data_IF_328110940705
#
_entry.id   IF_328110940705
#
_cell.length_a   1.000
_cell.length_b   1.000
_cell.length_c   1.000
_cell.angle_alpha   90.00
_cell.angle_beta   90.00
_cell.angle_gamma   90.00
#
_symmetry.space_group_name_H-M   'P 1'
#
loop_
_entity.id
_entity.type
_entity.pdbx_description
1 polymer ?
#
# COMPACT_ATOMS: atom_id res chain seq x y z
N UNK A 1 5.18 18.21 -6.54
CA UNK A 1 4.45 17.02 -7.85
C UNK A 1 3.52 15.93 -7.38
N UNK A 2 2.76 15.60 -8.08
CA UNK A 2 2.11 14.29 -7.85
C UNK A 2 2.71 13.52 -9.03
N UNK A 3 3.12 12.25 -8.10
CA UNK A 3 3.50 11.29 -9.34
C UNK A 3 3.11 10.39 -9.60
N UNK A 4 2.81 8.91 -10.53
CA UNK A 4 2.09 7.80 -10.35
C UNK A 4 3.22 6.97 -10.75
N UNK A 5 3.02 5.48 -9.88
CA UNK A 5 3.66 4.58 -10.13
C UNK A 5 2.52 3.28 -10.52
N UNK A 6 3.44 2.52 -11.27
CA UNK A 6 2.36 1.33 -11.28
C UNK A 6 3.03 0.06 -10.79
N UNK A 7 2.16 -0.65 -10.70
CA UNK A 7 3.68 -2.07 -9.74
C UNK A 7 2.56 -3.26 -10.50
N UNK A 8 3.21 -4.06 -11.41
CA UNK A 8 2.67 -5.69 -11.55
C UNK A 8 3.14 -6.65 -10.82
N UNK A 9 2.22 -7.46 -9.64
CA UNK A 9 2.37 -8.03 -8.99
C UNK A 9 1.73 -9.31 -9.09
N UNK A 10 2.74 -10.35 -9.34
CA UNK A 10 2.10 -11.69 -9.85
C UNK A 10 2.63 -12.74 -8.29
N UNK A 11 1.60 -13.62 -7.37
CA UNK A 11 1.58 -14.50 -6.68
C UNK A 11 2.47 -15.65 -7.22
N UNK A 12 3.18 -16.56 -6.79
CA UNK A 12 4.20 -17.92 -6.99
C UNK A 12 3.08 -18.39 -6.51
N UNK A 13 2.43 -18.93 -5.53
CA UNK A 13 1.27 -19.59 -5.77
C UNK A 13 -0.13 -19.34 -5.55
N UNK A 14 -1.33 -20.25 -5.69
CA UNK A 14 -2.55 -19.80 -5.59
C UNK A 14 -2.56 -19.33 -4.33
N UNK A 15 -3.69 -17.78 -4.41
CA UNK A 15 -4.04 -16.71 -3.63
C UNK A 15 -5.31 -16.67 -3.72
N UNK A 16 -6.24 -17.12 -2.63
CA UNK A 16 -7.72 -16.39 -2.99
C UNK A 16 -7.60 -14.95 -2.16
N UNK A 17 -7.89 -14.17 -2.96
CA UNK A 17 -7.79 -12.84 -2.68
C UNK A 17 -9.39 -12.29 -1.73
N UNK A 18 -9.46 -11.23 -1.20
CA UNK A 18 -10.82 -10.76 -0.55
C UNK A 18 -11.43 -10.13 -1.59
N UNK A 19 -12.73 -10.00 -1.72
CA UNK A 19 -13.52 -8.76 -2.61
C UNK A 19 -13.18 -7.86 -2.57
N UNK A 20 -12.75 -6.77 -1.68
CA UNK A 20 -12.56 -5.35 -1.54
C UNK A 20 -10.51 -5.48 -1.14
N UNK A 21 -9.92 -5.32 -2.40
CA UNK A 21 -8.66 -5.26 -2.68
C UNK A 21 -7.88 -4.31 -2.13
N UNK A 22 -8.77 -3.01 -1.70
CA UNK A 22 -8.11 -2.09 -1.52
C UNK A 22 -7.12 -1.92 -0.37
N UNK A 23 -7.60 -2.92 0.81
CA UNK A 23 -6.99 -2.73 1.84
C UNK A 23 -5.55 -3.65 1.37
N UNK A 24 -5.73 -4.64 0.67
CA UNK A 24 -4.57 -5.05 0.42
C UNK A 24 -3.30 -4.31 -0.46
N UNK A 25 -3.74 -3.71 -1.20
CA UNK A 25 -3.07 -2.89 -1.95
C UNK A 25 -2.33 -1.71 -0.93
N UNK A 26 -3.09 -1.03 -0.24
CA UNK A 26 -2.49 -0.63 0.66
C UNK A 26 -1.92 -0.88 1.84
N UNK A 27 -1.98 -1.83 2.23
CA UNK A 27 -0.78 -2.80 2.81
C UNK A 27 0.28 -2.73 1.95
N UNK A 28 0.08 -3.69 1.16
CA UNK A 28 1.25 -3.67 0.42
C UNK A 28 2.55 -2.32 0.01
N UNK A 29 1.48 -1.22 0.08
CA UNK A 29 2.53 -0.26 -0.80
C UNK A 29 3.38 0.39 0.81
N UNK A 30 2.28 0.26 2.06
CA UNK A 30 2.74 0.64 3.50
C UNK A 30 4.09 -0.52 3.58
N UNK A 31 4.01 -1.57 3.64
CA UNK A 31 4.82 -2.75 3.51
C UNK A 31 6.29 -2.22 2.65
N UNK A 32 5.93 -1.88 1.58
CA UNK A 32 7.36 -1.38 0.96
C UNK A 32 7.86 -0.09 1.29
N UNK A 33 6.73 0.87 2.13
CA UNK A 33 7.66 2.05 2.58
C UNK A 33 8.04 1.70 4.15
N UNK A 34 7.84 0.80 4.80
CA UNK A 34 7.69 0.62 5.79
C UNK A 34 9.53 -0.43 5.61
N UNK A 35 9.91 -1.08 4.52
CA UNK A 35 11.25 -1.77 4.64
C UNK A 35 12.47 -0.38 4.32
N UNK A 36 12.41 0.55 3.75
CA UNK A 36 13.08 1.46 4.17
C UNK A 36 12.92 2.37 5.29
N UNK A 37 11.60 2.69 5.31
CA UNK A 37 11.88 3.67 7.39
C UNK A 37 9.97 3.15 7.58
N UNK A 38 10.78 2.77 8.87
CA UNK A 38 9.07 1.93 9.85
C UNK A 38 8.38 3.08 10.28
N UNK A 39 8.79 4.29 10.98
CA UNK A 39 8.15 5.15 11.26
C UNK A 39 7.37 6.29 10.26
N UNK A 40 7.94 7.02 9.44
CA UNK A 40 7.26 6.84 7.92
C UNK A 40 5.80 6.08 7.83
N UNK A 41 6.16 4.91 7.39
CA UNK A 41 5.02 3.94 7.46
C UNK A 41 3.67 3.66 8.04
N UNK A 42 4.40 3.64 9.84
CA UNK A 42 3.67 4.28 10.86
C UNK A 42 2.72 5.54 10.72
N UNK A 43 3.15 6.74 10.24
CA UNK A 43 2.78 7.99 10.39
C UNK A 43 1.92 7.89 9.28
N UNK A 44 1.57 7.47 8.05
CA UNK A 44 0.87 7.01 6.54
C UNK A 44 -0.16 6.45 6.85
N UNK A 45 0.20 5.33 7.77
CA UNK A 45 -1.02 4.02 8.44
C UNK A 45 -2.43 5.07 9.47
N UNK A 46 -1.61 5.78 10.28
CA UNK A 46 -2.54 6.43 11.57
C UNK A 46 -3.61 6.98 11.17
N UNK A 47 -4.73 7.33 11.67
CA UNK A 47 -6.31 7.32 10.97
C UNK A 47 -6.07 9.42 11.31
N UNK A 48 -5.49 10.11 11.81
CA UNK A 48 -5.40 11.27 12.24
C UNK A 48 -5.79 12.26 10.79
N UNK A 49 -4.78 11.67 10.04
CA UNK A 49 -3.82 13.17 8.66
C UNK A 49 -4.87 11.89 7.98
N UNK A 50 -5.36 13.53 6.52
CA UNK A 50 -5.24 13.25 5.17
C UNK A 50 -4.53 12.41 4.79
N UNK A 51 -4.62 11.54 3.77
CA UNK A 51 -3.35 10.68 3.13
C UNK A 51 -3.16 11.70 2.07
N UNK A 52 -1.65 11.21 1.86
CA UNK A 52 -1.05 12.45 0.52
C UNK A 52 -0.80 11.33 -0.49
N UNK A 53 -1.29 10.41 -0.81
CA UNK A 53 -1.87 9.39 -1.33
C UNK A 53 -2.86 8.99 -2.03
N UNK A 54 -2.90 8.24 -3.48
CA UNK A 54 -4.06 7.16 -3.32
C UNK A 54 -3.71 6.39 -3.88
N UNK A 55 -4.42 4.76 -3.30
CA UNK A 55 -3.77 3.78 -3.87
C UNK A 55 -4.60 3.41 -4.37
N UNK A 56 -5.00 2.24 -5.41
CA UNK A 56 -5.68 1.27 -6.27
C UNK A 56 -5.25 0.34 -6.52
N UNK A 57 -5.87 -0.73 -6.73
CA UNK A 57 -5.91 -2.06 -7.09
C UNK A 57 -5.52 -1.88 -8.73
#
# INVERSE_FOLDING_TARGET
>A
MPFKLRFLCRSQESITLPRFTGHVVRAVLLAMVGSVDRSVARRLHEAGDPKPYSVTP
#
